data_IF_538391316576
#
_entry.id   IF_538391316576
#
_cell.length_a   1.000
_cell.length_b   1.000
_cell.length_c   1.000
_cell.angle_alpha   90.00
_cell.angle_beta   90.00
_cell.angle_gamma   90.00
#
_symmetry.space_group_name_H-M   'P 1'
#
loop_
_entity.id
_entity.type
_entity.pdbx_description
1 polymer ?
#
# COMPACT_ATOMS: atom_id res chain seq x y z
N UNK A 1 -17.06 -4.73 14.92
CA UNK A 1 -17.23 -5.95 15.88
C UNK A 1 -17.15 -5.44 17.09
N UNK A 2 -17.17 -5.82 18.47
CA UNK A 2 -17.14 -5.45 19.97
C UNK A 2 -15.13 -5.62 19.58
N UNK A 3 -14.98 -6.77 19.98
CA UNK A 3 -13.73 -7.29 19.38
C UNK A 3 -12.53 -6.77 18.95
N UNK A 4 -13.13 -5.62 17.65
CA UNK A 4 -12.39 -4.76 17.27
C UNK A 4 -11.76 -3.16 17.69
N UNK A 5 -12.88 -3.36 18.81
CA UNK A 5 -12.59 -1.90 19.47
C UNK A 5 -11.66 -2.00 20.85
N UNK A 6 -11.09 -0.91 21.82
CA UNK A 6 -10.67 -1.64 22.44
C UNK A 6 -11.40 -0.77 23.55
N UNK A 7 -11.11 -1.68 24.96
CA UNK A 7 -12.21 -1.35 26.09
C UNK A 7 -12.49 0.41 26.26
N UNK A 8 -13.71 0.49 27.15
CA UNK A 8 -14.07 1.23 26.58
C UNK A 8 -13.97 2.69 26.00
N UNK A 9 -13.73 2.48 24.83
CA UNK A 9 -14.21 3.12 23.47
C UNK A 9 -15.26 3.13 22.88
N UNK A 10 -16.19 3.75 22.63
CA UNK A 10 -17.29 3.50 21.75
C UNK A 10 -17.37 4.40 20.20
N UNK A 11 -17.38 3.09 18.99
CA UNK A 11 -17.56 3.72 17.76
C UNK A 11 -18.86 3.70 17.55
N UNK A 12 -19.19 4.68 16.82
CA UNK A 12 -20.50 5.16 15.97
C UNK A 12 -20.55 3.48 14.58
N UNK A 13 -21.80 2.98 14.46
CA UNK A 13 -21.61 2.35 13.55
C UNK A 13 -21.52 3.32 12.15
N UNK A 14 -21.46 4.70 11.59
CA UNK A 14 -21.26 5.79 10.85
C UNK A 14 -19.92 5.87 10.99
N UNK A 15 -18.82 5.56 11.95
CA UNK A 15 -17.77 5.74 12.16
C UNK A 15 -16.67 4.49 11.41
N UNK A 16 -17.37 3.73 11.99
CA UNK A 16 -16.71 2.18 11.74
C UNK A 16 -17.32 1.82 9.55
N UNK A 17 -18.33 2.37 9.44
CA UNK A 17 -18.26 2.34 7.86
C UNK A 17 -17.48 3.46 7.26
N UNK A 18 -17.03 4.14 7.96
CA UNK A 18 -16.95 4.88 7.10
C UNK A 18 -15.13 5.09 7.14
N UNK A 19 -14.82 4.47 7.79
CA UNK A 19 -12.98 3.93 8.22
C UNK A 19 -13.10 2.62 7.19
N UNK A 20 -13.79 1.80 7.49
CA UNK A 20 -13.99 0.31 6.82
C UNK A 20 -14.54 0.73 5.05
N UNK A 21 -15.01 1.66 4.44
CA UNK A 21 -14.91 2.24 3.22
C UNK A 21 -14.03 3.11 2.79
N UNK A 22 -13.25 3.82 3.37
CA UNK A 22 -11.72 4.43 3.64
C UNK A 22 -10.60 3.66 3.30
N UNK A 23 -10.51 2.37 4.19
CA UNK A 23 -9.57 1.34 4.23
C UNK A 23 -9.62 0.71 2.77
N UNK A 24 -10.52 0.15 1.91
CA UNK A 24 -11.47 -0.21 0.99
C UNK A 24 -11.15 0.61 -0.02
N UNK A 25 -11.44 1.76 0.29
CA UNK A 25 -11.53 2.63 -1.44
C UNK A 25 -10.14 2.89 -1.27
N UNK A 26 -8.89 2.59 -0.72
CA UNK A 26 -7.28 3.41 0.09
C UNK A 26 -7.71 5.04 -0.25
N UNK A 27 -8.17 5.48 0.36
CA UNK A 27 -8.93 7.10 0.51
C UNK A 27 -8.11 7.99 1.99
N UNK A 28 -7.92 6.97 2.63
CA UNK A 28 -6.60 7.55 3.97
C UNK A 28 -7.87 8.71 4.94
N UNK A 29 -8.63 9.04 4.62
CA UNK A 29 -9.44 10.21 5.30
C UNK A 29 -10.00 9.07 6.76
N UNK A 30 -9.87 9.34 8.08
CA UNK A 30 -9.97 8.57 9.06
C UNK A 30 -11.00 9.73 10.05
N UNK A 31 -11.86 9.36 10.37
CA UNK A 31 -13.00 9.64 11.43
C UNK A 31 -12.69 9.63 12.44
N UNK A 32 -11.38 8.46 12.90
CA UNK A 32 -11.42 8.00 14.53
C UNK A 32 -9.85 7.36 13.92
N UNK A 33 -9.23 7.51 14.96
CA UNK A 33 -7.50 7.23 14.97
C UNK A 33 -8.23 5.19 15.72
N UNK A 34 -6.89 5.09 14.14
CA UNK A 34 -6.83 3.50 14.22
C UNK A 34 -6.30 3.13 15.02
N UNK A 35 -4.90 3.48 15.67
CA UNK A 35 -4.03 3.47 16.73
C UNK A 35 -4.99 3.08 17.93
N UNK A 36 -5.47 3.99 18.94
CA UNK A 36 -5.71 4.52 19.69
C UNK A 36 -7.53 4.06 19.60
N UNK A 37 -8.31 3.75 18.62
CA UNK A 37 -9.73 3.00 18.97
C UNK A 37 -9.31 1.53 18.87
N UNK A 38 -8.52 0.92 18.14
CA UNK A 38 -8.62 -0.59 17.23
C UNK A 38 -7.89 -1.51 18.37
N UNK A 39 -8.28 -2.18 18.83
CA UNK A 39 -7.24 -3.64 18.75
C UNK A 39 -6.21 -4.26 17.72
N UNK A 40 -5.75 -5.28 18.38
CA UNK A 40 -4.75 -5.43 17.33
C UNK A 40 -5.19 -6.32 16.32
N UNK A 41 -6.36 -7.06 16.58
CA UNK A 41 -7.37 -7.74 15.94
C UNK A 41 -8.24 -6.46 15.00
N UNK A 42 -8.60 -5.70 15.41
CA UNK A 42 -9.06 -4.67 14.39
C UNK A 42 -8.39 -3.99 13.69
N UNK A 43 -7.18 -3.61 13.92
CA UNK A 43 -5.91 -3.08 13.17
C UNK A 43 -5.72 -4.26 11.77
N UNK A 44 -5.90 -5.40 11.94
CA UNK A 44 -4.87 -6.52 11.49
C UNK A 44 -6.85 -6.51 10.03
N UNK A 45 -7.64 -6.18 10.46
CA UNK A 45 -8.82 -6.03 9.69
C UNK A 45 -8.71 -4.90 9.10
N UNK A 46 -8.45 -3.58 9.50
CA UNK A 46 -8.11 -2.40 8.45
C UNK A 46 -6.83 -2.73 7.47
N UNK A 47 -6.17 -3.19 7.98
CA UNK A 47 -5.02 -3.88 7.08
C UNK A 47 -5.42 -4.64 5.83
N UNK A 48 -6.33 -5.89 6.27
CA UNK A 48 -7.02 -6.65 5.12
C UNK A 48 -7.74 -5.72 4.26
N UNK A 49 -8.51 -4.95 4.50
CA UNK A 49 -9.65 -4.07 4.15
C UNK A 49 -8.39 -3.16 2.85
N UNK A 50 -7.69 -2.87 3.69
CA UNK A 50 -6.73 -2.27 2.56
C UNK A 50 -6.03 -2.86 1.32
N UNK A 51 -5.79 -3.94 2.05
CA UNK A 51 -5.29 -4.91 0.92
C UNK A 51 -5.78 -5.25 -0.19
N UNK A 52 -7.16 -5.78 0.10
CA UNK A 52 -8.01 -6.15 -0.77
C UNK A 52 -8.69 -5.12 -1.48
N UNK A 53 -8.62 -3.60 -1.03
CA UNK A 53 -8.56 -2.48 -1.79
C UNK A 53 -7.55 -2.29 -2.66
N UNK A 54 -6.26 -2.33 -2.23
CA UNK A 54 -5.00 -1.98 -3.17
C UNK A 54 -4.59 -3.00 -4.79
N UNK A 55 -4.85 -4.44 -4.06
CA UNK A 55 -4.54 -5.43 -4.94
C UNK A 55 -6.01 -5.42 -6.11
N UNK A 56 -7.14 -4.63 -5.41
CA UNK A 56 -8.68 -4.98 -6.10
C UNK A 56 -9.04 -6.03 -5.55
N UNK A 57 -10.15 -6.33 -5.78
CA UNK A 57 -11.11 -6.93 -5.68
C UNK A 57 -11.20 -8.48 -6.45
N UNK A 58 -10.58 -7.88 -7.73
CA UNK A 58 -11.13 -9.34 -8.51
C UNK A 58 -9.22 -10.14 -8.58
N UNK A 59 -8.57 -9.52 -8.09
CA UNK A 59 -7.32 -10.39 -7.71
C UNK A 59 -7.16 -11.13 -6.45
N UNK A 60 -8.23 -10.22 -5.48
CA UNK A 60 -8.64 -10.74 -4.04
C UNK A 60 -9.41 -12.46 -4.34
N UNK A 61 -10.34 -11.93 -4.95
CA UNK A 61 -11.10 -13.36 -5.41
C UNK A 61 -10.51 -14.28 -6.16
N UNK A 62 -9.62 -14.01 -6.53
CA UNK A 62 -8.77 -15.23 -7.77
C UNK A 62 -8.16 -15.71 -6.67
N UNK A 63 -6.97 -14.69 -5.01
CA UNK A 63 -6.47 -15.46 -4.48
C UNK A 63 -7.54 -16.15 -3.26
N UNK A 64 -8.34 -16.27 -3.33
CA UNK A 64 -9.29 -17.24 -2.35
C UNK A 64 -9.45 -18.03 -3.17
N UNK A 65 -9.40 -17.91 -4.57
CA UNK A 65 -10.20 -19.38 -4.73
C UNK A 65 -9.08 -20.15 -5.12
N UNK A 66 -7.53 -19.83 -5.21
CA UNK A 66 -6.55 -20.16 -5.61
C UNK A 66 -6.49 -20.56 -4.01
N UNK A 67 -6.30 -20.42 -2.93
CA UNK A 67 -6.20 -20.62 -2.05
C UNK A 67 -6.98 -22.12 -1.55
N UNK A 68 -8.13 -21.82 -1.70
CA UNK A 68 -8.92 -23.05 -1.41
C UNK A 68 -8.61 -24.11 -2.25
N UNK A 69 -7.85 -24.03 -3.26
CA UNK A 69 -7.20 -24.96 -4.26
C UNK A 69 -7.84 -25.36 -5.21
N UNK A 70 -8.65 -24.67 -5.52
CA UNK A 70 -10.08 -24.21 -6.19
C UNK A 70 -9.85 -24.15 -7.64
N UNK A 71 -9.76 -24.72 -8.96
CA UNK A 71 -9.63 -23.83 -10.17
C UNK A 71 -10.08 -22.06 -10.84
N UNK A 72 -9.60 -21.42 -11.22
CA UNK A 72 -10.26 -20.68 -11.60
C UNK A 72 -10.94 -20.84 -12.77
N UNK A 73 -11.90 -20.61 -12.98
CA UNK A 73 -13.11 -20.25 -14.05
C UNK A 73 -13.08 -19.77 -14.98
N UNK A 74 -13.77 -19.77 -15.83
CA UNK A 74 -13.72 -18.62 -17.56
C UNK A 74 -14.12 -17.65 -16.97
N UNK A 75 -14.84 -17.35 -15.72
CA UNK A 75 -16.02 -15.90 -15.92
C UNK A 75 -14.96 -15.02 -14.64
N UNK A 76 -14.06 -16.04 -13.67
CA UNK A 76 -12.91 -15.21 -12.91
C UNK A 76 -12.13 -14.86 -14.01
N UNK A 77 -11.54 -15.40 -14.78
CA UNK A 77 -10.48 -14.98 -15.58
C UNK A 77 -11.08 -14.07 -17.18
N UNK A 78 -12.14 -13.77 -17.13
CA UNK A 78 -12.77 -12.98 -17.76
C UNK A 78 -12.81 -11.87 -16.91
N UNK A 79 -13.02 -11.42 -16.04
CA UNK A 79 -13.17 -10.18 -14.87
C UNK A 79 -11.58 -9.62 -14.99
N UNK A 80 -10.56 -10.47 -14.40
CA UNK A 80 -9.17 -10.00 -14.41
C UNK A 80 -8.63 -9.68 -16.02
N UNK A 81 -9.08 -10.31 -16.83
CA UNK A 81 -8.74 -9.84 -18.01
C UNK A 81 -9.36 -8.23 -18.38
N UNK A 82 -10.77 -7.95 -18.43
CA UNK A 82 -11.39 -6.61 -18.18
C UNK A 82 -10.64 -5.79 -17.29
N UNK A 83 -11.04 -6.28 -16.06
CA UNK A 83 -10.40 -5.02 -14.72
C UNK A 83 -8.51 -4.68 -15.05
N UNK A 84 -8.13 -5.38 -15.99
CA UNK A 84 -6.76 -5.17 -15.96
C UNK A 84 -5.92 -4.93 -17.56
N UNK A 85 -7.52 -5.19 -18.46
CA UNK A 85 -7.19 -4.42 -19.83
C UNK A 85 -6.24 -5.57 -20.36
N UNK A 86 -6.27 -6.60 -20.52
CA UNK A 86 -5.36 -7.62 -21.01
C UNK A 86 -6.15 -8.41 -21.85
N UNK A 87 -5.73 -8.60 -23.20
CA UNK A 87 -6.26 -9.44 -24.50
C UNK A 87 -6.20 -11.11 -24.56
N UNK A 88 -5.67 -11.63 -22.67
CA UNK A 88 -5.06 -13.12 -23.66
C UNK A 88 -5.43 -13.53 -22.33
N UNK A 89 -6.41 -14.81 -22.40
CA UNK A 89 -6.77 -15.89 -21.93
C UNK A 89 -5.19 -16.66 -20.91
N UNK A 90 -4.56 -16.72 -21.89
CA UNK A 90 -3.43 -17.50 -21.41
C UNK A 90 -2.04 -16.67 -20.39
N UNK A 91 -1.96 -17.45 -19.29
CA UNK A 91 -1.50 -16.78 -18.15
C UNK A 91 -2.09 -15.86 -17.20
N UNK A 92 -3.13 -15.79 -16.95
CA UNK A 92 -3.51 -14.31 -16.26
C UNK A 92 -4.09 -15.52 -14.89
N UNK A 93 -4.07 -16.04 -14.79
CA UNK A 93 -3.38 -17.15 -13.16
C UNK A 93 -2.35 -16.77 -12.90
N UNK A 94 -1.56 -17.55 -13.57
CA UNK A 94 -0.03 -16.75 -13.60
C UNK A 94 0.27 -15.52 -13.14
N UNK A 95 -0.01 -14.68 -13.81
CA UNK A 95 0.20 -13.29 -13.89
C UNK A 95 -0.60 -12.70 -12.32
N UNK A 96 -1.40 -13.09 -11.92
CA UNK A 96 -2.45 -12.84 -10.18
C UNK A 96 -1.13 -13.50 -9.26
N UNK A 97 -0.82 -14.78 -9.15
CA UNK A 97 0.35 -14.87 -8.42
C UNK A 97 1.76 -14.18 -8.56
N UNK A 98 1.97 -13.56 -10.04
CA UNK A 98 2.98 -12.74 -9.60
C UNK A 98 2.93 -11.57 -9.00
N UNK A 99 1.88 -11.39 -9.36
CA UNK A 99 1.25 -10.13 -8.72
C UNK A 99 1.40 -9.57 -7.04
N UNK A 100 0.51 -11.53 -6.56
CA UNK A 100 0.64 -11.45 -5.29
C UNK A 100 1.85 -11.54 -4.37
N UNK A 101 3.13 -12.20 -5.38
CA UNK A 101 4.34 -12.88 -5.04
C UNK A 101 5.28 -11.10 -4.47
N UNK A 102 4.63 -10.30 -5.87
CA UNK A 102 5.56 -9.13 -5.75
C UNK A 102 4.97 -8.20 -4.88
N UNK A 103 3.92 -8.14 -4.41
CA UNK A 103 3.52 -7.09 -3.41
C UNK A 103 3.78 -7.64 -1.89
N UNK A 104 4.12 -8.73 -1.84
CA UNK A 104 4.64 -9.42 0.01
C UNK A 104 6.10 -9.10 -0.40
N UNK A 105 6.56 -9.56 -1.70
CA UNK A 105 7.70 -9.30 -1.51
C UNK A 105 8.51 -7.44 -1.31
N UNK A 106 7.07 -6.33 -1.96
CA UNK A 106 8.19 -5.12 -1.36
C UNK A 106 7.31 -5.22 -0.05
N UNK A 107 6.28 -5.46 0.53
CA UNK A 107 5.76 -5.14 1.75
C UNK A 107 6.81 -5.85 2.69
N UNK A 108 6.98 -6.87 2.56
CA UNK A 108 7.95 -7.18 3.81
C UNK A 108 9.13 -6.79 3.25
N UNK A 109 9.88 -6.35 2.65
CA UNK A 109 11.39 -5.40 1.90
C UNK A 109 10.91 -4.04 3.21
N UNK A 110 9.91 -3.74 2.40
CA UNK A 110 9.56 -2.53 3.18
C UNK A 110 8.68 -2.89 4.98
N UNK A 111 8.63 -3.65 5.52
CA UNK A 111 8.53 -3.65 6.54
C UNK A 111 9.65 -3.68 7.59
N UNK A 112 10.67 -5.02 6.73
CA UNK A 112 12.01 -5.30 7.69
C UNK A 112 12.21 -4.02 7.24
N UNK A 113 12.58 -2.86 6.36
CA UNK A 113 13.55 -1.51 6.54
C UNK A 113 12.95 -0.58 7.58
N UNK A 114 11.47 -0.83 7.50
CA UNK A 114 11.17 -0.20 8.15
C UNK A 114 10.64 -0.34 9.83
N UNK A 115 11.16 -1.53 10.37
CA UNK A 115 11.27 -2.35 11.95
C UNK A 115 12.67 -1.72 11.93
N UNK A 116 13.68 -1.81 11.42
CA UNK A 116 14.77 -1.02 12.21
C UNK A 116 14.80 0.29 12.74
N UNK A 117 13.68 0.92 12.12
CA UNK A 117 13.83 2.43 12.63
C UNK A 117 13.05 2.38 13.78
N UNK A 118 11.49 1.93 13.33
CA UNK A 118 10.58 1.81 14.79
C UNK A 118 10.91 0.79 15.95
N UNK A 119 11.81 0.23 15.81
CA UNK A 119 12.69 -0.69 16.82
C UNK A 119 13.25 0.41 17.69
N UNK A 120 13.42 1.25 17.35
CA UNK A 120 14.21 2.60 18.51
C UNK A 120 13.69 2.58 19.29
N UNK A 121 12.01 2.81 19.38
CA UNK A 121 11.16 3.80 20.12
C UNK A 121 9.89 3.17 20.56
N UNK A 122 9.59 1.44 19.85
CA UNK A 122 9.09 0.60 20.43
C UNK A 122 9.52 -0.50 21.08
N UNK A 123 8.78 -1.25 21.49
CA UNK A 123 9.39 -2.53 21.82
C UNK A 123 9.20 -3.71 20.93
N UNK A 124 9.99 -4.76 20.71
CA UNK A 124 10.08 -5.44 18.85
C UNK A 124 9.03 -5.63 18.42
N UNK A 125 7.76 -6.93 19.70
CA UNK A 125 6.57 -6.85 19.20
C UNK A 125 5.60 -5.82 18.72
N UNK A 126 5.97 -4.60 19.34
CA UNK A 126 4.89 -3.87 18.77
C UNK A 126 5.44 -2.94 17.70
N UNK A 127 6.56 -2.87 17.51
CA UNK A 127 7.53 -2.39 16.24
C UNK A 127 7.08 -3.10 14.99
N UNK A 128 7.54 -4.41 15.42
CA UNK A 128 7.00 -5.25 13.76
C UNK A 128 5.61 -4.85 13.64
N UNK A 129 4.51 -5.08 14.71
CA UNK A 129 3.34 -4.75 13.94
C UNK A 129 2.95 -3.63 13.53
N UNK A 130 3.65 -2.43 13.62
CA UNK A 130 3.48 -0.90 13.27
C UNK A 130 4.39 -0.86 11.93
N UNK A 131 5.85 -1.91 11.55
CA UNK A 131 5.91 -1.78 10.19
C UNK A 131 5.36 -2.40 9.47
N UNK A 132 4.88 -4.14 9.78
CA UNK A 132 3.80 -4.57 8.82
C UNK A 132 3.04 -4.08 8.18
N UNK A 133 1.86 -2.61 9.31
CA UNK A 133 0.72 -1.87 8.97
C UNK A 133 1.42 -1.38 8.09
N UNK A 134 2.53 -0.39 8.41
CA UNK A 134 3.24 0.80 6.85
C UNK A 134 3.45 0.24 6.00
N UNK A 135 4.23 -0.86 6.05
CA UNK A 135 4.60 -1.41 4.99
C UNK A 135 3.22 -1.24 3.81
N UNK A 136 2.19 -2.48 4.42
CA UNK A 136 0.84 -2.60 3.71
C UNK A 136 0.10 -1.59 3.42
N UNK A 137 0.20 0.02 4.20
CA UNK A 137 -0.78 1.05 4.02
C UNK A 137 0.20 1.95 2.67
N UNK A 138 1.61 2.16 3.42
CA UNK A 138 2.21 2.65 1.78
C UNK A 138 2.41 2.04 0.88
N UNK A 139 2.80 0.98 0.36
CA UNK A 139 2.22 0.15 -0.69
C UNK A 139 1.28 0.38 -1.01
N UNK A 140 0.17 0.37 -0.65
CA UNK A 140 -1.38 0.34 -1.44
C UNK A 140 -1.27 1.79 -0.90
N UNK A 141 -0.62 2.44 -1.08
CA UNK A 141 -0.54 3.98 -1.04
C UNK A 141 -2.50 4.58 -0.61
N UNK A 142 -2.42 3.85 0.94
CA UNK A 142 -3.75 3.91 1.89
C UNK A 142 -4.02 5.16 2.91
N UNK A 143 -2.49 5.91 3.27
CA UNK A 143 -2.92 6.57 3.83
C UNK A 143 -2.95 6.50 5.55
N UNK A 144 -3.13 5.24 5.75
CA UNK A 144 -3.57 5.05 6.99
C UNK A 144 -2.32 4.91 7.92
N UNK A 145 -2.03 4.66 9.51
CA UNK A 145 -1.24 4.99 10.21
C UNK A 145 -1.60 4.30 11.86
N UNK A 146 -0.86 3.91 12.47
CA UNK A 146 -1.23 3.09 13.50
C UNK A 146 -0.42 3.74 14.66
N UNK A 147 0.42 5.03 14.72
CA UNK A 147 1.08 5.56 15.67
C UNK A 147 0.62 6.28 16.93
N UNK A 148 -1.02 6.31 16.49
CA UNK A 148 -1.77 6.88 17.06
C UNK A 148 -1.23 8.69 17.53
N UNK A 149 -2.35 8.93 18.31
CA UNK A 149 -2.84 10.64 18.57
C UNK A 149 -2.83 11.10 17.51
N UNK A 150 -3.42 11.13 15.92
CA UNK A 150 -3.59 11.77 15.46
C UNK A 150 -2.02 12.46 14.25
N UNK A 151 -1.32 11.82 14.97
CA UNK A 151 0.07 12.48 14.40
C UNK A 151 0.67 12.25 12.71
N UNK A 152 0.30 10.82 12.59
CA UNK A 152 0.50 10.12 10.93
C UNK A 152 2.50 10.26 11.35
N UNK A 153 3.07 9.57 10.24
CA UNK A 153 4.66 10.12 10.36
C UNK A 153 5.26 11.02 10.35
N UNK A 154 4.75 12.29 11.31
CA UNK A 154 5.46 13.24 11.42
C UNK A 154 6.21 13.37 12.29
N UNK A 155 6.54 12.63 13.44
CA UNK A 155 7.40 12.17 14.10
C UNK A 155 9.20 11.87 13.29
N UNK A 156 8.80 11.59 12.32
CA UNK A 156 9.61 10.84 11.76
C UNK A 156 10.08 11.11 10.75
N UNK A 157 9.45 13.04 10.24
CA UNK A 157 9.38 13.31 8.84
C UNK A 157 11.27 13.63 8.73
N UNK A 158 12.18 13.77 9.28
CA UNK A 158 13.73 13.77 9.35
C UNK A 158 14.14 12.48 9.68
N UNK A 159 13.68 11.74 9.52
CA UNK A 159 14.59 10.18 9.46
C UNK A 159 14.55 9.70 7.96
N UNK A 160 15.89 9.87 7.41
CA UNK A 160 15.81 9.64 5.82
C UNK A 160 15.67 8.09 5.65
N UNK A 161 15.50 6.90 6.38
CA UNK A 161 15.57 5.92 6.10
C UNK A 161 14.23 5.50 5.99
N UNK A 162 13.41 6.16 6.85
CA UNK A 162 11.98 5.81 6.98
C UNK A 162 11.14 6.64 5.73
N UNK A 163 11.89 7.60 5.39
CA UNK A 163 11.14 8.41 4.34
C UNK A 163 11.56 8.00 2.97
N UNK A 164 12.87 7.50 2.66
CA UNK A 164 13.09 6.70 1.51
C UNK A 164 12.27 5.43 0.92
N UNK A 165 11.88 4.85 2.33
CA UNK A 165 11.31 3.47 2.70
C UNK A 165 9.63 3.48 2.10
N UNK A 166 9.37 4.82 2.57
CA UNK A 166 8.21 5.20 2.67
C UNK A 166 7.81 5.40 0.89
N UNK A 167 8.52 6.39 0.71
CA UNK A 167 8.19 7.02 -0.90
C UNK A 167 8.49 6.04 -1.98
N UNK A 168 9.44 5.21 -1.32
CA UNK A 168 9.88 4.09 -2.32
C UNK A 168 8.68 2.71 -2.22
N UNK A 169 7.75 2.32 -1.51
CA UNK A 169 6.59 1.59 -1.17
C UNK A 169 5.45 2.32 -2.41
N UNK A 170 5.28 3.77 -1.77
CA UNK A 170 4.41 4.52 -2.88
C UNK A 170 4.66 4.57 -4.25
N UNK A 171 5.71 4.66 -4.45
CA UNK A 171 5.72 5.20 -6.20
C UNK A 171 5.78 3.39 -6.60
N UNK A 172 6.69 2.11 -5.81
CA UNK A 172 5.83 1.48 -6.80
C UNK A 172 4.72 0.77 -6.11
N UNK A 173 3.99 0.93 -5.23
CA UNK A 173 2.61 0.55 -5.37
C UNK A 173 1.73 1.40 -6.50
N UNK A 174 2.19 2.73 -6.75
CA UNK A 174 1.26 3.58 -7.45
C UNK A 174 1.47 3.45 -9.03
N UNK A 175 3.02 2.76 -9.49
CA UNK A 175 3.38 2.62 -10.96
C UNK A 175 2.27 1.73 -11.26
N UNK A 176 2.09 0.89 -10.73
CA UNK A 176 0.89 -0.56 -11.27
C UNK A 176 1.65 -1.95 -11.59
N UNK A 177 1.26 -2.89 -11.41
CA UNK A 177 1.82 -4.19 -11.12
C UNK A 177 2.31 -4.67 -12.19
N UNK A 178 1.47 -4.11 -13.50
CA UNK A 178 1.77 -4.34 -15.00
C UNK A 178 3.02 -3.76 -15.45
N UNK A 179 3.63 -2.54 -14.68
CA UNK A 179 4.79 -1.81 -15.33
C UNK A 179 5.88 -2.23 -14.40
N UNK A 180 5.85 -2.66 -13.13
CA UNK A 180 6.53 -3.72 -12.45
C UNK A 180 7.21 -4.89 -13.06
N UNK A 181 5.91 -5.65 -13.56
CA UNK A 181 6.65 -7.25 -13.99
C UNK A 181 7.30 -6.83 -15.13
N UNK A 182 6.79 -5.36 -16.44
CA UNK A 182 7.60 -5.39 -17.48
C UNK A 182 9.04 -5.28 -17.04
N UNK A 183 9.07 -3.98 -16.08
CA UNK A 183 10.41 -4.03 -15.46
C UNK A 183 11.50 -5.26 -15.39
N UNK A 184 10.48 -6.00 -15.10
CA UNK A 184 11.33 -7.41 -13.68
C UNK A 184 11.86 -8.38 -15.19
N UNK A 185 10.64 -8.21 -16.11
CA UNK A 185 10.74 -8.98 -17.23
C UNK A 185 12.35 -8.54 -18.29
N UNK A 186 12.21 -7.46 -18.89
CA UNK A 186 12.87 -6.46 -19.64
C UNK A 186 14.12 -6.07 -19.28
N UNK A 187 14.01 -5.66 -18.10
CA UNK A 187 15.37 -5.07 -17.49
C UNK A 187 16.06 -3.96 -18.29
N UNK A 188 15.55 -3.83 -19.73
CA UNK A 188 16.15 -2.62 -20.30
C UNK A 188 14.68 -1.61 -20.44
N UNK A 189 15.09 -0.24 -20.15
CA UNK A 189 14.49 0.80 -20.94
C UNK A 189 13.70 0.85 -22.36
N UNK A 190 15.17 0.47 -22.97
CA UNK A 190 14.70 0.97 -24.53
C UNK A 190 13.39 -0.12 -24.65
N UNK A 191 13.40 -1.44 -24.25
CA UNK A 191 12.24 -2.15 -24.61
C UNK A 191 11.14 -2.78 -23.78
N UNK A 192 10.88 -1.81 -22.98
CA UNK A 192 10.04 -1.25 -22.49
C UNK A 192 8.42 -1.47 -23.30
N UNK A 193 7.52 -1.97 -22.88
CA UNK A 193 6.24 -2.01 -23.59
C UNK A 193 5.88 0.09 -23.41
N UNK A 194 5.47 0.70 -24.58
CA UNK A 194 5.19 2.23 -24.66
C UNK A 194 3.83 2.51 -23.37
N UNK A 195 3.55 2.07 -22.66
CA UNK A 195 2.73 1.80 -21.71
C UNK A 195 3.35 2.23 -20.09
N UNK A 196 4.21 1.12 -20.01
CA UNK A 196 5.43 0.74 -19.22
C UNK A 196 6.27 2.41 -18.87
N UNK A 197 6.78 2.77 -20.12
CA UNK A 197 7.75 3.93 -20.84
C UNK A 197 7.13 5.38 -20.09
N UNK A 198 5.50 5.72 -20.80
CA UNK A 198 4.55 6.83 -20.06
C UNK A 198 4.75 6.72 -18.36
N UNK A 199 4.47 5.51 -18.30
CA UNK A 199 3.87 5.75 -16.69
C UNK A 199 5.57 6.20 -16.03
N UNK A 200 6.65 5.46 -16.03
CA UNK A 200 7.11 5.75 -15.63
C UNK A 200 8.22 7.31 -16.23
N UNK A 201 8.16 7.50 -17.10
CA UNK A 201 8.56 9.31 -17.55
C UNK A 201 7.34 10.54 -16.88
N UNK A 202 6.57 10.04 -16.54
CA UNK A 202 5.50 10.80 -15.88
C UNK A 202 5.04 10.69 -14.44
N UNK A 203 6.06 9.40 -13.91
CA UNK A 203 5.88 9.02 -12.24
C UNK A 203 6.87 9.92 -12.12
N UNK A 204 8.10 10.12 -12.81
CA UNK A 204 9.49 10.85 -12.34
C UNK A 204 9.18 12.06 -13.02
N UNK A 205 8.88 12.85 -13.79
CA UNK A 205 8.43 14.00 -13.79
C UNK A 205 7.57 14.94 -12.72
N UNK A 206 6.66 14.24 -12.39
CA UNK A 206 5.30 14.36 -11.81
C UNK A 206 6.69 14.66 -10.54
N UNK A 207 7.38 13.35 -9.89
CA UNK A 207 7.83 13.95 -8.71
C UNK A 207 8.54 15.00 -8.41
N UNK A 208 9.64 15.09 -9.76
CA UNK A 208 10.47 16.31 -9.80
C UNK A 208 10.14 17.58 -9.98
N UNK A 209 9.04 17.52 -10.51
CA UNK A 209 8.03 18.75 -10.37
C UNK A 209 7.60 19.43 -9.40
N UNK A 210 7.04 18.12 -8.75
CA UNK A 210 6.36 18.61 -7.41
C UNK A 210 7.09 19.00 -6.15
N UNK A 211 8.45 18.11 -6.15
CA UNK A 211 9.56 18.62 -5.35
C UNK A 211 10.29 19.58 -5.34
N UNK A 212 10.36 19.89 -6.67
CA UNK A 212 10.79 21.89 -6.86
C UNK A 212 9.78 22.84 -6.39
N UNK A 213 8.83 22.79 -6.89
CA UNK A 213 7.35 23.61 -6.40
C UNK A 213 7.37 23.79 -5.26
N UNK A 214 7.56 22.43 -4.55
CA UNK A 214 7.22 22.49 -2.73
C UNK A 214 8.68 22.99 -2.55
N UNK A 215 9.35 23.09 -2.59
CA UNK A 215 10.70 23.22 -2.27
C UNK A 215 10.60 25.10 -2.72
N UNK A 216 10.13 25.21 -3.65
CA UNK A 216 10.11 26.78 -4.12
C UNK A 216 8.96 27.60 -4.03
N UNK A 217 7.86 27.46 -2.74
CA UNK A 217 6.98 27.99 -1.94
C UNK A 217 7.31 27.63 -0.90
N UNK A 218 7.66 26.47 -0.20
CA UNK A 218 7.75 26.52 1.16
C UNK A 218 9.69 26.52 1.35
N UNK A 219 10.20 28.06 2.19
CA UNK A 219 11.56 28.29 2.23
C UNK A 219 12.19 26.96 3.41
N UNK A 220 11.44 27.00 4.30
CA UNK A 220 11.67 26.18 5.73
C UNK A 220 11.58 24.51 5.62
N UNK A 221 11.31 24.55 4.06
CA UNK A 221 10.91 22.47 4.13
C UNK A 221 12.54 22.21 3.26
N UNK A 222 12.60 21.02 4.47
CA UNK A 222 14.13 20.08 3.45
C UNK A 222 13.79 19.73 3.01
N UNK A 223 14.96 19.44 1.46
CA UNK A 223 15.16 18.57 0.21
C UNK A 223 14.02 17.45 0.75
N UNK A 224 14.49 16.92 1.61
CA UNK A 224 14.04 15.48 2.02
C UNK A 224 12.32 15.79 2.27
N UNK A 225 12.01 16.61 2.99
CA UNK A 225 10.61 17.22 3.33
C UNK A 225 9.84 17.35 1.90
N UNK A 226 10.37 17.55 1.05
CA UNK A 226 9.67 18.43 0.24
C UNK A 226 9.68 17.12 -1.25
N UNK A 227 10.50 16.04 -1.35
CA UNK A 227 10.33 14.92 -2.16
C UNK A 227 9.50 13.95 -1.57
N UNK A 228 9.33 13.48 0.05
CA UNK A 228 8.48 12.85 1.02
C UNK A 228 6.93 13.91 1.03
#
# INVERSE_FOLDING_TARGET
>A
LPISVREGVRVSFVDALFTSTSAVCVTGLIAIDTADTFTVFGRTVVALLIQTGGLGITCVSVFVILAARRRVGLKERLLIMESWNIDSFKGVVRLVKSVLLMTLIFEAAGAALSFIVFARDYPPIKALGISLFHAVAAFNNSGFDILGGLRNLSPYRDDVLLNLVTCGLIIFGGLGFLVILDIVKTRRFRKLSFHSKVVIVMTAALLVAGTLFLKATERDITWLGAFF
#
